data_IF_748003374289
#
_entry.id   IF_748003374289
#
_cell.length_a   1.000
_cell.length_b   1.000
_cell.length_c   1.000
_cell.angle_alpha   90.00
_cell.angle_beta   90.00
_cell.angle_gamma   90.00
#
_symmetry.space_group_name_H-M   'P 1'
#
loop_
_entity.id
_entity.type
_entity.pdbx_description
1 polymer ?
#
# COMPACT_ATOMS: atom_id res chain seq x y z
N UNK A 1 -27.58 -31.41 14.55
CA UNK A 1 -28.27 -31.04 16.02
C UNK A 1 -28.08 -29.04 15.62
N UNK A 2 -29.27 -29.37 15.15
CA UNK A 2 -30.05 -28.06 14.50
C UNK A 2 -30.37 -26.89 15.89
N UNK A 3 -29.64 -25.57 16.34
CA UNK A 3 -30.36 -25.01 16.93
C UNK A 3 -30.50 -23.88 16.65
N UNK A 4 -31.95 -23.35 16.53
CA UNK A 4 -32.95 -22.95 15.77
C UNK A 4 -32.71 -21.79 17.44
N UNK A 5 -32.27 -20.66 17.03
CA UNK A 5 -32.19 -19.49 18.26
C UNK A 5 -33.70 -18.55 17.93
N UNK A 6 -34.83 -18.53 18.55
CA UNK A 6 -36.05 -18.51 18.56
C UNK A 6 -36.43 -16.40 18.62
N UNK A 7 -37.07 -15.92 17.81
CA UNK A 7 -37.17 -14.59 17.80
C UNK A 7 -37.62 -14.04 19.32
N UNK A 8 -37.81 -12.92 20.08
CA UNK A 8 -38.21 -12.45 20.89
C UNK A 8 -38.88 -10.92 20.54
N UNK A 9 -39.86 -10.70 19.91
CA UNK A 9 -40.48 -9.74 20.21
C UNK A 9 -40.53 -9.10 21.12
N UNK A 10 -39.64 -7.73 21.62
CA UNK A 10 -39.66 -6.39 22.62
C UNK A 10 -40.73 -6.09 22.08
N UNK A 11 -42.04 -5.76 23.15
CA UNK A 11 -43.18 -4.22 22.78
C UNK A 11 -42.45 -3.33 23.65
N UNK A 12 -42.00 -2.17 23.34
CA UNK A 12 -41.59 -1.00 24.16
C UNK A 12 -42.72 -0.36 24.35
N UNK A 13 -43.48 0.07 25.66
CA UNK A 13 -44.61 0.92 25.67
C UNK A 13 -44.29 2.30 25.67
N UNK A 14 -45.80 2.87 24.63
CA UNK A 14 -45.55 4.60 25.14
C UNK A 14 -45.43 4.80 26.50
N UNK A 15 -44.67 6.02 26.73
CA UNK A 15 -44.83 7.05 27.73
C UNK A 15 -45.17 8.35 27.00
N UNK A 16 -46.01 8.90 26.83
CA UNK A 16 -46.13 10.52 26.80
C UNK A 16 -45.72 11.27 28.02
N UNK A 17 -44.52 12.03 27.80
CA UNK A 17 -44.28 13.35 28.97
C UNK A 17 -44.47 14.22 28.24
N UNK A 18 -45.02 15.67 28.56
CA UNK A 18 -45.04 17.08 27.83
C UNK A 18 -44.30 18.06 27.75
N UNK A 19 -44.02 18.74 26.58
CA UNK A 19 -43.48 20.31 26.91
C UNK A 19 -42.42 20.98 27.54
N UNK A 20 -41.38 20.64 26.66
CA UNK A 20 -40.35 21.80 27.25
C UNK A 20 -39.29 22.45 25.43
N UNK A 21 -39.52 23.54 24.94
CA UNK A 21 -38.75 24.46 24.41
C UNK A 21 -37.87 23.36 23.55
N UNK A 22 -38.27 23.77 22.48
CA UNK A 22 -37.38 24.14 20.87
C UNK A 22 -36.16 23.78 21.10
N UNK A 23 -36.40 22.36 20.98
CA UNK A 23 -35.00 21.18 20.51
C UNK A 23 -35.33 21.23 19.03
N UNK A 24 -33.83 21.46 18.72
CA UNK A 24 -34.17 21.07 16.73
C UNK A 24 -34.18 19.94 16.28
N UNK A 25 -34.95 19.86 15.71
CA UNK A 25 -35.30 18.38 15.03
C UNK A 25 -34.40 18.26 13.88
N UNK A 26 -33.93 19.21 13.64
CA UNK A 26 -32.73 19.09 12.14
C UNK A 26 -31.36 18.17 12.16
N UNK A 27 -31.29 18.03 13.81
CA UNK A 27 -30.06 17.37 13.63
C UNK A 27 -29.82 15.51 13.69
N UNK A 28 -30.96 15.39 14.36
CA UNK A 28 -31.45 13.35 14.29
C UNK A 28 -31.73 13.37 12.95
N UNK A 29 -32.54 14.33 12.27
CA UNK A 29 -33.07 13.51 10.92
C UNK A 29 -32.28 13.90 9.75
N UNK A 30 -30.87 14.51 9.51
CA UNK A 30 -29.98 14.66 8.58
C UNK A 30 -29.28 13.52 9.33
N UNK A 31 -28.75 12.69 10.25
CA UNK A 31 -27.66 12.04 10.82
C UNK A 31 -28.76 10.98 10.21
N UNK A 32 -29.75 10.68 10.51
CA UNK A 32 -30.19 9.32 9.94
C UNK A 32 -30.88 9.46 8.37
N UNK A 33 -30.64 10.64 7.66
CA UNK A 33 -30.78 10.75 6.20
C UNK A 33 -28.80 10.51 5.48
N UNK A 34 -28.10 10.63 6.62
CA UNK A 34 -26.56 10.40 6.33
C UNK A 34 -26.61 8.78 6.03
N UNK A 35 -26.90 8.42 7.26
CA UNK A 35 -26.80 7.14 7.50
C UNK A 35 -27.54 6.15 6.48
N UNK A 36 -28.34 6.28 6.21
CA UNK A 36 -29.23 5.52 5.20
C UNK A 36 -28.36 5.82 3.91
N UNK A 37 -28.13 7.23 3.23
CA UNK A 37 -27.37 7.17 1.94
C UNK A 37 -26.16 6.70 2.25
N UNK A 38 -25.37 6.12 3.33
CA UNK A 38 -24.00 5.61 3.75
C UNK A 38 -24.25 4.55 3.38
N UNK A 39 -25.60 3.68 3.90
CA UNK A 39 -25.71 2.15 3.63
C UNK A 39 -26.65 1.91 2.51
N UNK A 40 -26.44 2.65 1.61
CA UNK A 40 -26.86 2.98 -0.13
C UNK A 40 -25.55 2.93 -0.50
N UNK A 41 -24.60 3.53 -0.56
CA UNK A 41 -23.51 3.71 -1.79
C UNK A 41 -22.51 1.97 -0.80
N UNK A 42 -22.43 1.80 0.23
CA UNK A 42 -22.07 0.70 0.83
C UNK A 42 -22.15 -0.69 0.28
N UNK A 43 -23.74 -0.57 -0.34
CA UNK A 43 -24.14 -2.17 -0.86
C UNK A 43 -23.86 -1.78 -2.60
N UNK A 44 -23.97 -0.52 -2.73
CA UNK A 44 -23.85 -0.21 -4.79
C UNK A 44 -22.85 -0.70 -4.91
N UNK A 45 -21.77 -0.41 -3.95
CA UNK A 45 -20.31 -0.38 -4.23
C UNK A 45 -19.93 -1.93 -4.12
N UNK A 46 -20.68 -2.59 -2.93
CA UNK A 46 -20.56 -4.36 -2.96
C UNK A 46 -20.85 -5.21 -4.24
N UNK A 47 -22.39 -4.34 -4.78
CA UNK A 47 -22.97 -5.34 -5.82
C UNK A 47 -22.26 -4.84 -7.05
N UNK A 48 -21.36 -3.82 -7.31
CA UNK A 48 -20.54 -3.78 -8.18
C UNK A 48 -19.46 -4.65 -8.68
N UNK A 49 -18.91 -4.32 -7.49
CA UNK A 49 -17.27 -5.81 -6.95
C UNK A 49 -17.97 -7.07 -7.54
N UNK A 50 -19.26 -7.44 -6.55
CA UNK A 50 -19.40 -8.98 -6.95
C UNK A 50 -20.20 -9.04 -8.11
N UNK A 51 -20.42 -8.11 -9.30
CA UNK A 51 -20.71 -8.37 -10.63
C UNK A 51 -19.17 -9.06 -11.34
N UNK A 52 -18.31 -8.11 -11.30
CA UNK A 52 -16.75 -7.95 -11.72
C UNK A 52 -16.28 -9.39 -10.66
N UNK A 53 -16.30 -9.81 -10.09
CA UNK A 53 -15.69 -10.79 -9.00
C UNK A 53 -14.14 -10.35 -8.26
N UNK A 54 -14.42 -8.99 -7.99
CA UNK A 54 -13.36 -8.12 -7.64
C UNK A 54 -13.46 -8.72 -5.76
N UNK A 55 -12.36 -9.41 -5.71
CA UNK A 55 -12.43 -10.31 -4.39
C UNK A 55 -11.73 -9.21 -3.50
N UNK A 56 -11.30 -8.91 -1.77
CA UNK A 56 -10.68 -7.80 -0.98
C UNK A 56 -9.65 -8.82 -1.12
N UNK A 57 -8.43 -8.08 -1.71
CA UNK A 57 -7.10 -8.65 -1.43
C UNK A 57 -6.74 -9.01 -0.16
N UNK A 58 -6.90 -8.10 0.86
CA UNK A 58 -6.47 -8.28 2.42
C UNK A 58 -7.69 -7.93 3.20
N UNK A 59 -8.08 -7.89 4.40
CA UNK A 59 -9.08 -7.16 5.22
C UNK A 59 -9.00 -5.83 5.14
N UNK A 60 -10.36 -5.55 5.27
CA UNK A 60 -10.80 -4.06 5.40
C UNK A 60 -10.09 -3.22 6.73
N UNK A 61 -9.91 -1.70 6.71
CA UNK A 61 -9.89 -1.31 8.31
C UNK A 61 -10.96 -0.42 8.48
N UNK A 62 -11.28 -0.86 9.97
CA UNK A 62 -12.15 0.64 10.54
C UNK A 62 -11.15 1.71 10.79
N UNK A 63 -11.36 3.04 10.38
CA UNK A 63 -10.40 4.19 10.07
C UNK A 63 -11.01 4.23 12.09
N UNK A 64 -9.43 5.39 12.79
CA UNK A 64 -9.67 5.91 13.79
C UNK A 64 -9.81 7.21 13.42
N UNK A 65 -10.62 7.73 14.07
CA UNK A 65 -11.16 9.24 13.66
C UNK A 65 -10.53 9.81 14.23
N UNK A 66 -9.09 10.81 14.76
CA UNK A 66 -8.98 12.44 14.93
C UNK A 66 -9.08 13.72 14.43
N UNK A 67 -9.52 14.70 14.99
CA UNK A 67 -10.36 15.64 14.61
C UNK A 67 -10.77 15.56 13.07
N UNK A 68 -10.05 16.37 12.50
CA UNK A 68 -10.81 16.30 10.80
C UNK A 68 -9.91 15.05 9.80
N UNK A 69 -8.94 14.10 10.66
CA UNK A 69 -8.06 13.09 9.89
C UNK A 69 -8.85 11.76 9.94
N UNK A 70 -9.01 10.69 9.13
CA UNK A 70 -8.99 9.36 9.84
C UNK A 70 -7.79 8.84 9.43
N UNK A 71 -7.81 7.70 10.23
CA UNK A 71 -6.62 7.09 9.98
C UNK A 71 -6.74 5.44 10.09
N UNK A 72 -6.32 4.67 8.85
CA UNK A 72 -6.43 3.46 8.92
C UNK A 72 -5.13 2.66 9.49
N UNK A 73 -4.95 2.38 10.36
CA UNK A 73 -3.86 1.68 10.88
C UNK A 73 -3.72 0.13 10.21
N UNK A 74 -2.29 -0.27 9.58
CA UNK A 74 -2.19 -1.83 9.07
C UNK A 74 -0.49 -1.93 9.69
N UNK A 75 -0.43 -3.46 9.91
CA UNK A 75 0.93 -3.39 10.22
C UNK A 75 2.04 -3.10 9.38
N UNK A 76 1.84 -2.58 7.83
CA UNK A 76 2.35 -2.26 7.21
C UNK A 76 2.88 -0.78 6.59
N UNK A 77 1.97 -0.17 7.80
CA UNK A 77 1.63 1.63 7.80
C UNK A 77 0.72 2.08 8.03
N UNK A 78 0.52 3.52 8.39
CA UNK A 78 -1.12 4.03 8.58
C UNK A 78 -1.17 4.50 7.22
N UNK A 79 -2.24 4.51 6.23
CA UNK A 79 -3.07 5.01 5.42
C UNK A 79 -3.81 6.01 6.55
N UNK A 80 -3.81 7.69 5.90
CA UNK A 80 -4.42 8.94 6.13
C UNK A 80 -6.08 9.40 5.44
N UNK A 81 -7.13 9.71 5.64
CA UNK A 81 -7.92 10.77 4.70
C UNK A 81 -7.72 11.89 5.52
N UNK A 82 -7.65 12.75 4.72
CA UNK A 82 -8.30 13.95 4.99
C UNK A 82 -8.93 15.47 4.43
N UNK A 83 -10.41 15.42 4.74
CA UNK A 83 -10.89 16.58 3.97
C UNK A 83 -11.02 17.62 4.62
N UNK A 84 -10.76 18.43 3.88
CA UNK A 84 -10.83 20.37 4.21
C UNK A 84 -11.62 20.64 2.93
N UNK A 85 -10.89 22.43 3.11
CA UNK A 85 -10.88 23.55 2.00
C UNK A 85 -10.81 22.77 0.86
N UNK A 86 -9.69 22.54 0.45
CA UNK A 86 -8.62 22.17 -0.54
C UNK A 86 -9.38 20.24 -1.39
N UNK A 87 -10.31 19.74 -0.70
CA UNK A 87 -10.84 18.59 -1.12
C UNK A 87 -10.82 17.48 -0.21
N UNK A 88 -10.27 16.33 -0.55
CA UNK A 88 -9.90 15.00 0.19
C UNK A 88 -8.61 14.67 -0.38
N UNK A 89 -7.85 14.68 0.97
CA UNK A 89 -6.63 14.61 0.71
C UNK A 89 -6.13 12.91 0.96
N UNK A 90 -5.78 12.20 0.27
CA UNK A 90 -5.61 10.79 0.60
C UNK A 90 -4.11 10.09 0.72
N UNK A 91 -3.59 9.57 2.03
CA UNK A 91 -2.06 9.52 1.83
C UNK A 91 -1.87 7.89 2.36
N UNK A 92 -2.06 6.76 1.44
CA UNK A 92 -1.63 5.76 1.42
C UNK A 92 -0.50 5.35 2.39
N UNK A 93 -0.02 4.57 3.45
CA UNK A 93 1.39 4.13 3.85
C UNK A 93 1.49 5.80 4.61
N UNK A 94 0.93 6.85 4.97
CA UNK A 94 1.51 8.22 5.25
C UNK A 94 2.85 7.94 5.80
N UNK A 95 3.65 8.85 5.83
CA UNK A 95 4.53 9.37 6.54
C UNK A 95 4.28 11.00 6.89
N UNK A 96 4.10 11.16 8.98
CA UNK A 96 4.15 12.14 9.31
C UNK A 96 4.59 13.10 8.54
N UNK A 97 3.80 14.37 8.51
CA UNK A 97 4.24 15.69 7.45
C UNK A 97 4.69 15.61 6.20
N UNK A 98 4.33 14.52 5.06
CA UNK A 98 3.85 14.27 3.74
C UNK A 98 2.82 14.79 3.89
N UNK A 99 2.67 15.90 2.49
CA UNK A 99 1.34 16.04 1.65
C UNK A 99 0.65 14.70 1.41
N UNK A 100 -0.64 14.66 0.56
CA UNK A 100 -1.10 13.38 0.35
C UNK A 100 -1.08 12.77 -0.87
N UNK A 101 -1.02 11.75 -1.06
CA UNK A 101 -0.43 11.34 -2.53
C UNK A 101 -1.41 11.87 -3.81
N UNK A 102 -2.56 11.59 -3.14
CA UNK A 102 -4.10 11.69 -3.84
C UNK A 102 -5.15 12.42 -3.91
N UNK A 103 -5.29 13.37 -3.95
CA UNK A 103 -6.37 14.46 -3.52
C UNK A 103 -7.69 14.02 -4.80
N UNK A 104 -9.05 14.23 -3.91
CA UNK A 104 -9.96 14.19 -4.88
C UNK A 104 -10.85 15.58 -4.27
N UNK A 105 -11.04 16.20 -5.50
CA UNK A 105 -11.43 17.96 -5.30
C UNK A 105 -13.27 17.53 -6.07
N UNK A 106 -14.18 17.76 -5.07
CA UNK A 106 -15.31 17.60 -5.26
C UNK A 106 -15.70 19.02 -4.17
N UNK A 107 -17.42 19.56 -4.57
CA UNK A 107 -17.73 20.53 -3.78
C UNK A 107 -18.58 19.75 -2.48
N UNK A 108 -18.33 20.12 -1.20
CA UNK A 108 -19.77 19.49 0.05
C UNK A 108 -18.92 18.52 0.63
N UNK A 109 -17.56 18.09 0.32
CA UNK A 109 -17.35 16.32 1.22
C UNK A 109 -17.28 16.86 2.30
N UNK A 110 -16.23 17.94 2.52
CA UNK A 110 -16.27 18.15 4.55
C UNK A 110 -17.63 17.73 5.06
N UNK A 111 -19.16 18.52 4.86
CA UNK A 111 -20.11 18.31 5.32
C UNK A 111 -20.83 17.19 5.36
N UNK A 112 -20.37 16.42 4.78
CA UNK A 112 -21.11 15.02 4.30
C UNK A 112 -20.26 13.73 3.97
N UNK A 113 -19.78 13.53 5.07
CA UNK A 113 -18.09 12.02 5.65
C UNK A 113 -18.90 11.21 6.49
N UNK A 114 -19.23 9.62 6.37
CA UNK A 114 -20.03 8.84 7.19
C UNK A 114 -18.72 7.77 6.92
N UNK A 115 -18.66 6.65 8.35
CA UNK A 115 -17.99 5.78 8.06
C UNK A 115 -18.56 4.23 8.49
N UNK A 116 -18.90 3.43 7.81
CA UNK A 116 -19.96 2.37 8.08
C UNK A 116 -18.76 1.66 8.94
N UNK A 117 -20.00 0.51 8.88
CA UNK A 117 -19.41 -0.30 10.35
C UNK A 117 -18.08 -1.52 9.87
N UNK A 118 -17.80 -1.84 8.75
CA UNK A 118 -16.94 -2.43 8.17
C UNK A 118 -15.86 -1.50 8.12
N UNK A 119 -16.25 -0.46 7.98
CA UNK A 119 -14.63 0.22 8.02
C UNK A 119 -14.81 1.78 6.60
N UNK A 120 -15.18 1.59 5.14
CA UNK A 120 -15.46 1.51 4.45
C UNK A 120 -16.50 3.26 5.04
N UNK A 121 -15.29 4.40 4.36
CA UNK A 121 -15.64 5.42 3.78
C UNK A 121 -16.31 6.42 3.16
N UNK A 122 -17.49 7.03 3.25
CA UNK A 122 -18.02 7.99 2.51
C UNK A 122 -17.93 9.08 2.25
N UNK A 123 -17.87 9.80 1.37
CA UNK A 123 -17.94 11.19 0.50
C UNK A 123 -18.80 11.64 0.08
N UNK A 124 -19.54 12.87 0.27
CA UNK A 124 -20.43 12.63 -0.69
C UNK A 124 -20.42 14.73 -1.30
N UNK A 125 -20.24 14.07 -2.86
CA UNK A 125 -19.64 15.44 -3.12
C UNK A 125 -20.88 15.90 -4.25
N UNK A 126 -20.24 16.91 -4.43
CA UNK A 126 -21.09 17.48 -5.75
C UNK A 126 -21.54 16.50 -6.94
N UNK A 127 -20.41 16.07 -7.85
CA UNK A 127 -20.29 15.76 -8.93
C UNK A 127 -20.79 14.24 -8.90
N UNK A 128 -20.05 13.85 -7.55
CA UNK A 128 -20.47 12.39 -7.15
C UNK A 128 -20.19 11.70 -5.99
N UNK A 129 -20.55 10.79 -5.65
CA UNK A 129 -20.59 9.99 -4.32
C UNK A 129 -18.65 9.22 -4.63
N UNK A 130 -18.24 9.13 -3.14
CA UNK A 130 -17.42 8.45 -2.79
C UNK A 130 -16.98 7.59 -1.61
N UNK A 131 -16.55 6.30 -2.39
CA UNK A 131 -16.55 5.53 -1.18
C UNK A 131 -14.89 5.17 -1.17
N UNK A 132 -14.23 5.11 0.26
CA UNK A 132 -13.27 4.59 0.47
C UNK A 132 -12.55 3.70 0.98
N UNK A 133 -11.93 2.45 0.72
CA UNK A 133 -11.77 1.56 1.63
C UNK A 133 -10.40 1.02 1.63
N UNK A 134 -9.45 1.03 2.98
CA UNK A 134 -8.33 0.55 3.10
C UNK A 134 -8.17 -0.85 3.87
N UNK A 135 -7.14 -1.06 3.05
CA UNK A 135 -6.84 -2.62 3.80
C UNK A 135 -5.54 -2.84 4.48
N UNK A 136 -5.72 -3.80 5.06
CA UNK A 136 -4.16 -4.54 6.02
C UNK A 136 -2.71 -4.44 5.33
N UNK A 137 -3.23 -4.78 3.92
CA UNK A 137 -1.53 -4.87 3.57
C UNK A 137 -0.95 -3.56 2.74
N UNK A 138 -1.85 -2.31 3.29
CA UNK A 138 -1.60 -0.51 2.65
C UNK A 138 -2.12 -0.14 1.33
N UNK A 139 -2.74 -1.57 0.56
CA UNK A 139 -3.61 -1.04 -0.59
C UNK A 139 -4.82 -0.24 -0.25
N UNK A 140 -5.35 0.41 -1.12
CA UNK A 140 -6.64 1.60 -0.77
C UNK A 140 -7.44 1.33 -1.81
N UNK A 141 -8.35 1.51 -2.20
CA UNK A 141 -9.43 1.77 -2.94
C UNK A 141 -10.24 2.76 -3.18
N UNK A 142 -10.47 3.78 -4.31
CA UNK A 142 -11.56 4.83 -4.08
C UNK A 142 -12.66 4.00 -5.26
N UNK A 143 -13.78 4.00 -4.48
CA UNK A 143 -14.74 3.88 -6.04
C UNK A 143 -15.54 5.35 -5.98
N UNK A 144 -15.94 5.42 -7.08
CA UNK A 144 -16.75 7.12 -7.49
C UNK A 144 -17.97 6.26 -7.71
N UNK A 145 -19.22 7.00 -7.40
CA UNK A 145 -20.49 6.49 -7.73
C UNK A 145 -21.16 7.53 -8.70
N UNK A 146 -21.40 7.05 -10.02
CA UNK A 146 -22.02 8.25 -10.59
C UNK A 146 -23.36 7.86 -10.87
N UNK A 147 -24.27 8.68 -10.35
CA UNK A 147 -26.06 8.64 -9.73
C UNK A 147 -26.33 8.64 -11.10
N UNK A 148 -26.00 9.28 -12.63
CA UNK A 148 -26.93 9.69 -13.84
C UNK A 148 -26.28 9.75 -14.76
N UNK A 149 -27.07 10.16 -15.91
CA UNK A 149 -26.16 9.70 -17.17
C UNK A 149 -25.93 11.59 -17.56
N UNK A 150 -26.49 12.87 -16.74
CA UNK A 150 -25.61 13.74 -16.53
C UNK A 150 -25.29 14.02 -16.35
N UNK A 151 -24.42 13.41 -15.04
CA UNK A 151 -23.22 13.67 -14.29
C UNK A 151 -22.13 13.63 -15.30
N UNK A 152 -20.65 13.90 -14.45
CA UNK A 152 -19.25 13.64 -15.22
C UNK A 152 -18.83 12.91 -15.32
N UNK A 153 -19.00 12.42 -16.35
CA UNK A 153 -18.25 10.76 -16.75
C UNK A 153 -16.20 11.04 -16.58
N UNK A 154 -15.99 11.74 -16.46
CA UNK A 154 -14.38 12.17 -16.43
C UNK A 154 -13.65 12.50 -15.04
N UNK A 155 -13.87 11.73 -14.37
CA UNK A 155 -13.55 11.41 -12.53
C UNK A 155 -12.20 12.12 -12.41
N UNK A 156 -11.76 13.34 -12.13
CA UNK A 156 -10.74 13.47 -11.75
C UNK A 156 -10.12 13.49 -10.22
N UNK A 157 -8.61 12.68 -9.93
CA UNK A 157 -8.01 12.18 -8.91
C UNK A 157 -6.85 12.88 -9.24
N UNK A 158 -6.68 14.33 -8.55
CA UNK A 158 -4.94 14.84 -8.50
C UNK A 158 -3.69 14.42 -8.02
N UNK A 159 -2.90 14.09 -8.93
CA UNK A 159 -1.75 13.25 -8.33
C UNK A 159 -0.56 14.06 -7.57
N UNK A 160 -0.80 14.23 -6.46
CA UNK A 160 0.16 15.33 -6.23
C UNK A 160 1.62 14.87 -5.74
N UNK A 161 2.39 14.27 -6.91
CA UNK A 161 4.03 13.97 -7.09
C UNK A 161 4.71 14.78 -6.80
N UNK A 162 6.13 14.50 -6.35
CA UNK A 162 7.07 15.15 -6.06
C UNK A 162 8.19 15.81 -7.03
N UNK A 163 8.57 16.78 -7.23
CA UNK A 163 9.75 17.09 -7.82
C UNK A 163 10.38 15.87 -8.88
N UNK A 164 10.64 14.94 -8.24
CA UNK A 164 11.86 13.57 -8.02
C UNK A 164 10.31 12.27 -8.71
N UNK A 165 9.13 12.55 -9.19
CA UNK A 165 8.23 11.24 -9.44
C UNK A 165 8.07 11.47 -10.02
N UNK A 166 7.46 10.76 -11.20
CA UNK A 166 6.08 10.42 -12.28
C UNK A 166 5.01 9.59 -12.42
N UNK A 167 3.90 9.75 -12.86
CA UNK A 167 2.86 8.76 -13.07
C UNK A 167 3.30 8.60 -14.66
N UNK A 168 3.33 7.29 -14.80
CA UNK A 168 2.68 6.52 -16.32
C UNK A 168 1.58 5.49 -17.02
N UNK A 169 0.73 6.08 -17.51
CA UNK A 169 -0.06 4.78 -17.87
C UNK A 169 1.12 3.58 -18.49
N UNK A 170 0.79 2.11 -18.25
CA UNK A 170 1.66 1.26 -18.45
C UNK A 170 0.76 0.62 -19.71
N UNK A 171 1.41 -0.81 -20.49
CA UNK A 171 0.41 -1.23 -21.85
C UNK A 171 -0.80 -1.85 -20.89
N UNK A 172 -0.97 -2.21 -20.01
CA UNK A 172 -2.31 -2.90 -19.49
C UNK A 172 -3.09 -1.87 -18.79
N UNK A 173 -2.95 -0.80 -19.05
CA UNK A 173 -3.62 0.27 -18.70
C UNK A 173 -3.85 0.73 -17.06
N UNK A 174 -2.95 -0.15 -16.36
CA UNK A 174 -2.96 0.68 -14.93
C UNK A 174 -1.57 1.52 -14.92
N UNK A 175 -1.89 2.64 -13.81
CA UNK A 175 -0.65 3.55 -13.80
C UNK A 175 0.26 3.20 -12.62
N UNK A 176 1.57 3.30 -13.02
CA UNK A 176 2.90 3.00 -12.54
C UNK A 176 2.95 4.66 -11.97
N UNK A 177 3.10 4.40 -10.84
CA UNK A 177 4.23 5.60 -9.71
C UNK A 177 5.37 5.22 -9.65
N UNK A 178 6.51 6.27 -9.80
CA UNK A 178 7.96 6.24 -10.06
C UNK A 178 8.23 7.63 -9.08
N UNK A 179 9.61 7.07 -8.42
CA UNK A 179 10.99 8.33 -8.17
C UNK A 179 11.67 8.09 -8.72
N UNK A 180 12.05 9.33 -9.74
CA UNK A 180 13.22 9.38 -10.46
C UNK A 180 14.28 10.42 -9.97
N UNK A 181 15.78 9.49 -10.24
CA UNK A 181 16.97 9.91 -9.88
C UNK A 181 17.46 10.64 -10.76
N UNK A 182 18.66 11.49 -10.72
CA UNK A 182 19.24 12.30 -11.55
C UNK A 182 19.69 11.35 -12.15
N UNK A 183 20.03 9.97 -12.42
CA UNK A 183 21.00 8.90 -13.16
C UNK A 183 19.92 8.89 -14.09
N UNK A 184 19.04 8.91 -13.95
CA UNK A 184 17.72 8.29 -14.51
C UNK A 184 16.78 7.39 -14.19
N UNK A 185 17.61 6.52 -13.23
CA UNK A 185 17.11 5.65 -13.27
C UNK A 185 15.30 6.09 -12.02
N UNK A 186 14.72 4.90 -12.37
CA UNK A 186 12.74 4.89 -11.94
C UNK A 186 12.67 3.53 -11.14
N UNK A 187 11.96 4.30 -10.30
CA UNK A 187 11.57 2.93 -8.73
C UNK A 187 10.17 3.70 -9.03
N UNK A 188 9.63 2.13 -8.88
CA UNK A 188 8.37 1.95 -8.80
C UNK A 188 7.85 2.32 -7.46
N UNK A 189 7.44 3.07 -7.12
CA UNK A 189 6.65 3.52 -5.82
C UNK A 189 5.16 2.87 -5.56
N UNK A 190 4.25 2.86 -6.33
CA UNK A 190 3.00 2.03 -6.31
C UNK A 190 2.82 1.90 -7.41
N UNK A 191 1.71 0.87 -7.77
CA UNK A 191 0.97 0.84 -9.13
C UNK A 191 -0.84 1.65 -8.64
N UNK A 192 -1.49 2.13 -9.94
CA UNK A 192 -3.04 1.93 -9.61
C UNK A 192 -3.62 1.10 -10.56
N UNK A 193 -3.71 -0.08 -10.19
CA UNK A 193 -4.51 -1.43 -10.92
C UNK A 193 -5.65 -0.56 -12.15
N UNK A 194 -5.06 -1.04 -13.39
CA UNK A 194 -5.99 -0.73 -14.52
C UNK A 194 -7.91 -1.02 -14.37
N UNK A 195 -8.11 0.03 -14.19
CA UNK A 195 -9.67 0.75 -14.34
C UNK A 195 -10.69 0.04 -14.33
N UNK A 196 -11.64 -0.03 -13.90
CA UNK A 196 -13.32 -1.30 -14.35
C UNK A 196 -14.11 -0.41 -13.93
N UNK A 197 -15.31 -0.27 -14.61
CA UNK A 197 -16.35 0.46 -14.43
C UNK A 197 -17.57 -0.51 -14.65
N UNK A 198 -18.55 -0.62 -13.63
CA UNK A 198 -20.05 -1.53 -13.86
C UNK A 198 -21.12 -0.39 -13.49
N UNK A 199 -21.89 -0.45 -14.47
CA UNK A 199 -23.54 -0.36 -13.96
C UNK A 199 -24.65 -1.18 -13.01
N UNK A 200 -25.67 -0.48 -12.28
CA UNK A 200 -26.16 -0.82 -11.70
C UNK A 200 -26.81 -2.08 -12.07
N UNK A 201 -26.89 -2.20 -13.06
CA UNK A 201 -26.91 -4.09 -13.71
C UNK A 201 -25.74 -5.08 -13.89
N UNK A 202 -24.79 -4.97 -13.25
CA UNK A 202 -23.86 -5.66 -12.95
C UNK A 202 -22.79 -5.81 -14.15
N UNK A 203 -23.44 -4.97 -15.63
CA UNK A 203 -22.77 -5.06 -16.67
C UNK A 203 -21.53 -4.02 -17.34
N UNK A 204 -20.31 -5.02 -17.69
CA UNK A 204 -19.22 -4.03 -16.96
C UNK A 204 -19.23 -2.83 -18.56
N UNK A 205 -19.21 -1.81 -18.09
CA UNK A 205 -18.50 0.12 -19.05
C UNK A 205 -17.08 0.36 -19.40
N UNK A 206 -17.19 0.43 -20.25
CA UNK A 206 -15.87 1.10 -20.69
C UNK A 206 -15.16 2.05 -20.18
N UNK A 207 -13.64 1.83 -19.94
CA UNK A 207 -13.07 2.62 -18.92
C UNK A 207 -11.69 2.98 -19.42
N UNK A 208 -10.94 3.83 -19.05
CA UNK A 208 -9.56 4.55 -19.00
C UNK A 208 -8.83 5.30 -18.21
N UNK A 209 -7.84 5.06 -18.06
CA UNK A 209 -7.36 6.33 -17.31
C UNK A 209 -6.26 6.64 -18.56
N UNK A 210 -6.30 8.75 -18.33
CA UNK A 210 -5.68 9.24 -19.23
C UNK A 210 -4.62 10.66 -18.55
N UNK A 211 -3.72 10.96 -18.22
CA UNK A 211 -2.74 11.64 -17.77
C UNK A 211 -2.45 13.39 -18.59
N UNK A 212 -3.13 14.09 -17.55
CA UNK A 212 -2.98 15.42 -17.99
C UNK A 212 -2.09 16.12 -17.27
N UNK A 213 -0.73 16.13 -17.14
CA UNK A 213 0.03 16.80 -16.09
C UNK A 213 0.02 16.00 -15.10
N UNK A 214 -0.49 16.18 -13.72
CA UNK A 214 -0.35 15.57 -12.25
C UNK A 214 -2.06 15.06 -12.13
N UNK A 215 -2.83 15.47 -13.18
CA UNK A 215 -4.21 15.01 -13.63
C UNK A 215 -4.27 13.47 -13.59
N UNK A 216 -4.84 12.57 -12.88
CA UNK A 216 -5.02 11.28 -13.38
C UNK A 216 -6.60 11.32 -13.43
N UNK A 217 -7.11 11.58 -15.09
CA UNK A 217 -8.76 11.19 -14.86
C UNK A 217 -8.69 9.96 -15.19
N UNK A 218 -10.18 9.07 -14.43
CA UNK A 218 -10.81 8.15 -15.04
C UNK A 218 -11.67 8.65 -16.13
N UNK A 219 -11.87 8.24 -17.36
CA UNK A 219 -12.82 8.29 -18.54
C UNK A 219 -13.71 7.03 -18.40
N UNK A 220 -14.90 7.31 -18.02
CA UNK A 220 -15.94 6.38 -17.96
C UNK A 220 -16.56 6.45 -19.60
N UNK A 221 -17.32 5.67 -19.86
CA UNK A 221 -17.55 5.40 -21.28
C UNK A 221 -19.17 4.52 -21.13
N UNK A 222 -20.40 4.96 -20.93
CA UNK A 222 -21.38 4.83 -20.55
C UNK A 222 -22.10 4.73 -22.11
N UNK A 223 -22.99 3.50 -22.56
CA UNK A 223 -23.85 3.68 -23.31
C UNK A 223 -25.20 3.79 -23.37
N UNK A 224 -25.99 4.09 -24.16
CA UNK A 224 -27.73 4.87 -24.23
C UNK A 224 -28.28 3.38 -23.44
N UNK A 225 -27.91 2.31 -22.84
CA UNK A 225 -28.23 0.89 -21.93
C UNK A 225 -27.67 1.02 -21.14
N UNK A 226 -26.79 1.48 -20.67
CA UNK A 226 -25.91 1.71 -19.08
C UNK A 226 -27.31 2.25 -17.85
N UNK A 227 -27.31 1.06 -17.13
CA UNK A 227 -28.19 1.31 -16.06
C UNK A 227 -27.43 2.11 -14.78
N UNK A 228 -27.98 3.51 -14.20
CA UNK A 228 -27.06 4.13 -13.34
C UNK A 228 -27.64 3.54 -12.03
N UNK A 229 -26.84 3.49 -10.66
CA UNK A 229 -25.67 4.40 -10.79
C UNK A 229 -24.36 3.66 -11.43
N UNK A 230 -23.74 4.15 -11.80
CA UNK A 230 -22.45 3.72 -12.22
C UNK A 230 -21.52 3.40 -11.44
N UNK A 231 -20.77 2.68 -10.71
CA UNK A 231 -19.57 2.19 -10.01
C UNK A 231 -18.29 2.44 -10.51
N UNK A 232 -17.28 3.31 -10.79
CA UNK A 232 -15.68 3.15 -11.12
C UNK A 232 -14.88 3.13 -9.78
N UNK A 233 -13.63 2.98 -9.99
CA UNK A 233 -12.36 2.74 -9.17
C UNK A 233 -11.69 3.16 -9.90
N UNK A 234 -10.33 4.17 -9.24
CA UNK A 234 -9.00 3.46 -9.10
C UNK A 234 -8.79 2.62 -7.72
N UNK A 235 -8.18 1.65 -7.90
CA UNK A 235 -7.61 0.71 -6.68
C UNK A 235 -5.85 1.08 -6.80
N UNK A 236 -5.39 1.62 -5.15
CA UNK A 236 -3.83 2.35 -5.52
C UNK A 236 -3.31 0.70 -4.58
N UNK A 237 -2.30 0.20 -4.84
CA UNK A 237 -1.65 -0.84 -4.63
C UNK A 237 -0.15 -0.55 -4.25
N UNK A 238 0.57 -0.61 -2.99
CA UNK A 238 1.78 -0.36 -2.75
C UNK A 238 3.36 -1.38 -3.52
N UNK A 239 3.98 -0.73 -3.80
CA UNK A 239 4.90 -1.29 -5.25
C UNK A 239 5.74 -2.37 -4.45
N UNK A 240 5.56 -2.56 -2.81
CA UNK A 240 5.66 -4.34 -2.10
C UNK A 240 4.97 -5.18 -2.58
N UNK A 241 3.73 -4.51 -2.85
CA UNK A 241 2.86 -5.91 -3.45
C UNK A 241 2.68 -6.05 -5.09
N UNK A 242 3.03 -5.12 -5.76
CA UNK A 242 2.47 -4.51 -6.85
C UNK A 242 3.31 -5.82 -8.01
N UNK A 243 4.94 -6.11 -6.98
CA UNK A 243 5.58 -6.98 -7.62
C UNK A 243 5.19 -8.54 -8.09
N UNK A 244 4.51 -9.03 -7.53
CA UNK A 244 3.84 -10.35 -8.11
C UNK A 244 1.89 -10.56 -8.28
N UNK A 245 1.48 -8.66 -8.88
CA UNK A 245 0.54 -8.64 -9.57
C UNK A 245 0.18 -8.40 -10.91
N UNK A 246 1.03 -7.81 -11.09
CA UNK A 246 0.74 -6.65 -12.44
C UNK A 246 2.41 -7.12 -13.22
N UNK A 247 3.49 -7.84 -12.95
CA UNK A 247 4.40 -8.11 -13.84
C UNK A 247 5.47 -6.66 -14.11
N UNK A 248 5.37 -5.95 -13.08
CA UNK A 248 5.79 -4.64 -12.98
C UNK A 248 7.40 -4.82 -12.42
N UNK A 249 8.53 -4.09 -13.70
CA UNK A 249 9.80 -4.46 -13.06
C UNK A 249 10.26 -3.14 -12.54
N UNK A 250 10.99 -3.05 -11.16
CA UNK A 250 12.00 -1.89 -11.02
C UNK A 250 13.29 -2.05 -11.82
N UNK A 251 13.37 -1.21 -12.42
CA UNK A 251 14.65 -1.11 -13.03
C UNK A 251 15.63 -0.49 -11.83
N UNK A 252 16.87 -0.63 -11.42
CA UNK A 252 17.83 -0.85 -10.71
C UNK A 252 19.39 -0.44 -11.23
N UNK A 253 20.12 0.26 -10.48
CA UNK A 253 20.93 0.67 -11.10
C UNK A 253 21.99 -0.12 -10.29
N UNK A 254 23.05 -1.30 -10.79
CA UNK A 254 24.48 -1.65 -10.22
C UNK A 254 25.42 -2.01 -11.13
N UNK A 255 25.93 -0.76 -10.33
CA UNK A 255 26.95 -0.58 -11.31
C UNK A 255 26.57 0.79 -12.31
N UNK A 256 27.21 -0.06 -13.48
CA UNK A 256 27.05 0.79 -14.80
C UNK A 256 25.94 0.08 -15.70
N UNK A 257 25.42 -1.20 -14.83
CA UNK A 257 24.15 -1.90 -15.38
C UNK A 257 22.92 -1.08 -15.21
N UNK A 258 21.88 -1.26 -15.43
CA UNK A 258 20.37 -0.80 -15.32
C UNK A 258 19.49 -2.38 -15.29
N UNK A 259 19.08 -3.23 -14.37
CA UNK A 259 18.81 -4.42 -14.32
C UNK A 259 17.34 -4.11 -13.96
N UNK A 260 16.73 -5.30 -14.28
CA UNK A 260 15.05 -5.53 -13.60
C UNK A 260 14.95 -6.09 -12.58
N UNK A 261 14.38 -5.53 -11.68
CA UNK A 261 14.28 -6.59 -10.37
C UNK A 261 12.60 -6.29 -9.98
N UNK A 262 12.18 -7.31 -9.38
CA UNK A 262 10.65 -7.36 -8.65
C UNK A 262 10.94 -7.26 -7.17
N UNK A 263 10.30 -6.46 -6.71
CA UNK A 263 10.05 -6.30 -4.62
C UNK A 263 9.51 -7.63 -3.96
N UNK A 264 10.24 -8.21 -3.64
CA UNK A 264 10.03 -9.67 -2.89
C UNK A 264 8.83 -9.07 -2.20
N UNK A 265 7.72 -10.18 -1.92
CA UNK A 265 7.21 -9.55 -0.20
C UNK A 265 7.84 -9.99 0.99
N UNK A 266 7.91 -9.32 1.83
CA UNK A 266 8.36 -9.53 3.41
C UNK A 266 7.99 -11.67 3.69
N UNK A 267 6.79 -11.57 3.16
CA UNK A 267 7.11 -13.69 3.58
C UNK A 267 8.10 -14.22 2.91
N UNK A 268 8.48 -14.06 1.38
CA UNK A 268 9.21 -14.75 1.13
C UNK A 268 10.41 -14.92 1.80
N UNK A 269 11.27 -13.79 2.16
CA UNK A 269 12.65 -13.70 2.91
C UNK A 269 12.02 -14.81 4.33
N UNK A 270 10.86 -14.29 4.60
CA UNK A 270 10.39 -15.00 6.39
C UNK A 270 10.10 -16.59 5.88
N UNK A 271 9.60 -16.96 4.95
CA UNK A 271 9.92 -18.10 4.12
C UNK A 271 11.06 -19.00 4.12
N UNK A 272 12.22 -18.26 3.20
CA UNK A 272 13.28 -18.78 3.18
C UNK A 272 14.13 -18.91 4.62
N UNK A 273 13.94 -18.08 5.35
CA UNK A 273 14.46 -18.25 6.59
C UNK A 273 13.90 -18.73 8.11
N UNK A 274 12.93 -19.60 7.73
CA UNK A 274 11.85 -20.19 8.21
C UNK A 274 13.25 -21.21 9.30
N UNK A 275 13.54 -21.85 8.37
CA UNK A 275 14.93 -22.81 9.19
C UNK A 275 16.37 -22.21 8.91
N UNK A 276 16.49 -21.35 9.21
CA UNK A 276 17.76 -20.51 9.00
C UNK A 276 18.38 -20.88 10.82
N UNK A 277 19.52 -20.93 10.46
CA UNK A 277 20.28 -21.79 11.45
C UNK A 277 21.22 -20.36 11.96
N UNK A 278 21.74 -19.91 13.26
CA UNK A 278 22.61 -18.59 13.70
C UNK A 278 23.93 -19.55 13.30
N UNK A 279 24.65 -18.56 12.70
CA UNK A 279 26.59 -18.65 11.96
C UNK A 279 26.56 -18.15 13.31
N UNK A 280 27.91 -18.95 13.65
CA UNK A 280 28.71 -18.64 15.41
C UNK A 280 30.19 -19.10 14.35
N UNK A 281 30.91 -17.82 14.73
CA UNK A 281 32.00 -17.92 14.42
C UNK A 281 33.19 -17.45 15.47
N UNK A 282 34.34 -18.21 15.77
CA UNK A 282 34.98 -17.65 16.84
C UNK A 282 35.97 -17.33 16.49
N UNK A 283 36.90 -16.12 17.13
CA UNK A 283 38.43 -15.67 16.47
C UNK A 283 38.97 -15.88 17.99
N UNK A 284 39.49 -16.10 18.88
CA UNK A 284 40.19 -16.30 20.44
C UNK A 284 38.71 -15.98 21.21
N UNK A 285 38.78 -15.23 22.29
CA UNK A 285 37.50 -15.17 23.22
C UNK A 285 36.16 -14.57 22.70
N UNK A 286 36.40 -13.40 21.04
CA UNK A 286 35.64 -13.11 20.16
C UNK A 286 34.49 -13.62 19.59
N UNK A 287 33.40 -13.56 19.95
CA UNK A 287 32.43 -14.88 19.01
C UNK A 287 31.30 -13.38 18.41
N UNK A 288 31.32 -14.22 17.04
CA UNK A 288 30.39 -13.20 15.83
C UNK A 288 29.58 -14.42 15.33
N UNK A 289 28.09 -13.39 15.60
CA UNK A 289 26.90 -14.09 15.21
C UNK A 289 26.48 -13.66 13.69
N UNK A 290 25.90 -14.21 13.24
CA UNK A 290 25.04 -14.03 11.77
C UNK A 290 23.50 -14.76 12.23
N UNK A 291 22.62 -13.55 12.69
CA UNK A 291 21.52 -14.59 13.34
C UNK A 291 20.25 -13.96 12.46
N UNK A 292 19.39 -14.96 12.36
CA UNK A 292 17.69 -14.59 11.59
C UNK A 292 17.95 -12.90 11.04
N UNK A 293 17.58 -12.36 12.12
CA UNK A 293 18.06 -10.69 11.46
C UNK A 293 18.76 -10.27 11.12
N UNK A 294 20.02 -10.51 11.23
CA UNK A 294 21.03 -10.13 10.24
C UNK A 294 20.67 -10.23 8.99
N UNK A 295 20.59 -12.23 8.79
CA UNK A 295 20.31 -12.80 7.40
C UNK A 295 19.23 -12.09 6.71
N UNK A 296 18.34 -11.97 7.45
CA UNK A 296 17.50 -11.16 6.67
C UNK A 296 17.41 -9.72 6.30
N UNK A 297 17.47 -8.97 6.95
CA UNK A 297 18.44 -7.65 6.80
C UNK A 297 19.29 -7.78 5.28
N UNK A 298 20.20 -8.67 5.13
CA UNK A 298 20.98 -8.76 3.95
C UNK A 298 20.80 -9.17 2.86
N UNK A 299 19.59 -10.11 3.01
CA UNK A 299 18.81 -10.47 1.94
C UNK A 299 17.41 -9.55 1.66
N UNK A 300 16.92 -8.56 2.18
CA UNK A 300 16.04 -7.94 1.66
C UNK A 300 16.59 -6.50 1.18
N UNK A 301 17.86 -6.66 1.84
CA UNK A 301 18.57 -5.24 1.16
C UNK A 301 19.84 -5.59 -0.53
N UNK A 302 20.20 -7.06 -0.22
CA UNK A 302 21.61 -7.30 -1.38
C UNK A 302 21.40 -8.43 -2.01
N UNK A 303 20.24 -8.92 -1.57
CA UNK A 303 19.54 -10.35 -2.84
C UNK A 303 18.40 -9.77 -3.46
N UNK A 304 18.94 -10.26 -5.06
CA UNK A 304 18.00 -9.86 -6.03
C UNK A 304 15.98 -10.72 -5.97
N UNK A 305 16.63 -12.03 -5.47
CA UNK A 305 15.17 -12.67 -5.08
C UNK A 305 14.68 -12.23 -3.68
N UNK A 306 14.85 -11.30 -3.09
CA UNK A 306 14.01 -11.26 -1.33
C UNK A 306 14.28 -9.69 -1.15
N UNK A 307 14.73 -9.06 -2.36
CA UNK A 307 14.91 -7.47 -1.88
C UNK A 307 13.49 -6.34 -1.79
N UNK A 308 13.77 -5.50 -1.02
CA UNK A 308 12.43 -5.24 -0.23
C UNK A 308 11.95 -3.82 -1.10
N UNK A 309 12.74 -3.69 -1.54
CA UNK A 309 12.48 -2.01 -2.56
C UNK A 309 13.58 -1.01 -1.69
N UNK A 310 14.14 -1.31 -0.89
CA UNK A 310 15.26 -0.25 -0.54
C UNK A 310 16.02 0.05 -1.28
N UNK A 311 16.14 1.56 -1.74
CA UNK A 311 17.04 1.72 -2.41
C UNK A 311 18.50 2.77 -1.66
N UNK A 312 19.79 2.66 -2.38
CA UNK A 312 20.63 4.01 -1.83
C UNK A 312 21.56 4.34 -3.06
N UNK A 313 21.68 5.66 -2.92
CA UNK A 313 22.75 5.99 -4.00
C UNK A 313 24.02 5.08 -4.78
N UNK A 314 24.35 4.12 -4.11
CA UNK A 314 25.06 2.69 -4.54
C UNK A 314 24.28 1.46 -4.19
N UNK A 315 23.46 0.86 -4.91
CA UNK A 315 22.86 -0.28 -4.85
C UNK A 315 23.77 -1.20 -5.65
N UNK A 316 24.13 -2.04 -4.34
CA UNK A 316 24.57 -3.97 -4.64
C UNK A 316 23.93 -4.93 -4.43
N UNK A 317 23.71 -6.00 -5.39
CA UNK A 317 23.38 -7.03 -5.43
C UNK A 317 24.14 -8.05 -5.70
N UNK A 318 24.17 -9.48 -4.71
CA UNK A 318 24.15 -10.57 -4.61
C UNK A 318 24.05 -11.52 -6.34
N UNK A 319 24.49 -12.40 -6.52
CA UNK A 319 24.51 -12.74 -7.86
C UNK A 319 23.04 -13.59 -7.54
N UNK A 320 21.93 -13.07 -8.85
CA UNK A 320 20.75 -14.05 -8.25
C UNK A 320 20.57 -15.63 -7.92
N UNK A 321 20.94 -15.99 -8.00
CA UNK A 321 21.06 -17.61 -8.35
C UNK A 321 21.82 -17.91 -7.25
N UNK A 322 22.33 -16.92 -5.94
CA UNK A 322 22.74 -17.91 -4.66
C UNK A 322 21.78 -17.88 -3.97
N UNK A 323 22.04 -19.30 -3.11
CA UNK A 323 20.73 -19.59 -2.48
C UNK A 323 20.98 -18.75 -0.91
N UNK A 324 20.15 -19.06 -0.08
CA UNK A 324 20.36 -18.27 1.62
C UNK A 324 21.26 -19.29 2.20
N UNK A 325 22.17 -20.06 1.68
CA UNK A 325 23.43 -20.72 2.21
C UNK A 325 24.47 -20.19 1.32
N UNK A 326 24.66 -19.96 0.19
CA UNK A 326 25.69 -19.96 -0.28
C UNK A 326 26.11 -18.40 0.45
N UNK A 327 24.99 -17.25 0.69
CA UNK A 327 25.42 -16.17 1.45
C UNK A 327 25.67 -16.40 2.31
N UNK A 328 24.98 -17.29 3.57
CA UNK A 328 25.80 -17.55 5.27
C UNK A 328 27.25 -18.24 4.87
N UNK A 329 27.45 -19.22 3.72
CA UNK A 329 28.93 -19.87 3.33
C UNK A 329 30.09 -18.86 3.25
N UNK A 330 29.58 -18.18 1.78
CA UNK A 330 30.50 -16.98 1.74
C UNK A 330 30.74 -15.38 3.60
N UNK A 331 29.60 -15.16 3.78
CA UNK A 331 30.12 -14.82 4.96
C UNK A 331 30.97 -15.55 5.97
N UNK A 332 30.46 -16.86 5.90
CA UNK A 332 31.37 -17.69 6.96
C UNK A 332 33.04 -17.54 6.34
N UNK A 333 32.99 -17.56 5.19
CA UNK A 333 34.49 -17.48 4.84
C UNK A 333 34.90 -16.05 5.02
N UNK A 334 34.23 -14.69 4.66
CA UNK A 334 34.68 -13.75 5.45
C UNK A 334 35.57 -13.39 6.26
N UNK A 335 34.45 -13.96 7.62
CA UNK A 335 34.63 -14.26 8.95
C UNK A 335 36.02 -15.19 8.84
N UNK A 336 35.87 -15.57 8.00
CA UNK A 336 37.76 -16.79 8.31
C UNK A 336 38.66 -16.07 8.19
N UNK A 337 38.53 -15.32 6.83
CA UNK A 337 39.65 -14.50 6.53
C UNK A 337 40.02 -12.97 6.95
N UNK A 338 39.23 -12.40 7.91
CA UNK A 338 39.33 -11.95 8.81
C UNK A 338 39.72 -11.92 10.47
N UNK A 339 39.79 -13.04 10.49
CA UNK A 339 39.74 -13.62 11.47
C UNK A 339 40.66 -13.02 12.80
N UNK A 340 42.21 -12.95 12.63
CA UNK A 340 43.08 -12.45 13.07
C UNK A 340 42.36 -10.90 13.51
N UNK A 341 41.48 -10.21 12.67
CA UNK A 341 41.18 -8.58 13.35
C UNK A 341 40.32 -8.85 13.89
N UNK A 342 39.05 -10.04 13.78
CA UNK A 342 38.14 -9.88 14.61
C UNK A 342 38.47 -10.48 15.67
N UNK A 343 39.66 -11.58 15.99
CA UNK A 343 39.88 -11.54 17.82
C UNK A 343 40.30 -10.26 18.49
N UNK A 344 40.69 -8.85 17.63
CA UNK A 344 40.84 -8.20 18.34
C UNK A 344 39.80 -7.30 18.65
N UNK A 345 38.63 -7.34 17.91
CA UNK A 345 37.77 -6.14 17.66
C UNK A 345 36.76 -5.88 18.87
N UNK A 346 36.42 -6.59 20.03
CA UNK A 346 35.43 -6.89 20.95
C UNK A 346 34.28 -6.24 20.78
N UNK A 347 33.53 -5.70 21.46
CA UNK A 347 31.93 -4.90 21.25
C UNK A 347 31.71 -3.88 19.96
N UNK A 348 33.60 -3.43 19.83
CA UNK A 348 33.45 -2.20 18.48
C UNK A 348 33.26 -2.86 17.62
N UNK A 349 32.68 -1.86 16.73
CA UNK A 349 32.48 -1.86 14.99
C UNK A 349 34.19 -1.89 14.16
N UNK A 350 33.69 -2.94 13.58
CA UNK A 350 34.74 -3.60 12.24
C UNK A 350 34.13 -3.15 11.25
N UNK A 351 34.61 -3.22 10.01
CA UNK A 351 34.40 -3.10 8.94
C UNK A 351 35.93 -3.65 7.72
N UNK A 352 35.84 -4.47 6.92
CA UNK A 352 36.21 -5.72 6.46
C UNK A 352 35.88 -6.01 4.82
N UNK A 353 37.14 -5.89 4.41
CA UNK A 353 36.80 -5.69 3.06
C UNK A 353 37.93 -6.96 2.33
N UNK A 354 37.46 -7.81 0.97
CA UNK A 354 38.31 -8.62 0.67
C UNK A 354 37.46 -9.41 -0.59
N UNK A 355 38.26 -10.17 -1.37
CA UNK A 355 37.43 -11.14 -2.23
C UNK A 355 37.39 -12.26 -1.94
N UNK A 356 35.82 -12.61 -2.22
CA UNK A 356 35.23 -14.37 -2.09
C UNK A 356 34.87 -14.90 -3.34
N UNK A 357 35.34 -16.08 -3.62
CA UNK A 357 34.50 -16.63 -4.69
C UNK A 357 35.21 -15.83 -5.65
N UNK A 358 35.64 -14.93 -5.93
CA UNK A 358 36.22 -13.89 -6.97
C UNK A 358 35.44 -12.83 -7.16
N UNK A 359 34.70 -12.25 -6.20
CA UNK A 359 33.85 -11.02 -5.94
C UNK A 359 34.05 -10.69 -4.94
N UNK A 360 34.11 -9.23 -4.99
CA UNK A 360 34.61 -8.30 -3.88
C UNK A 360 33.39 -7.88 -2.80
N UNK A 361 33.64 -7.88 -1.20
CA UNK A 361 33.10 -7.75 -0.67
C UNK A 361 33.05 -6.75 0.46
N UNK A 362 31.92 -6.08 1.14
CA UNK A 362 32.31 -5.76 2.31
C UNK A 362 31.47 -6.46 3.55
N UNK A 363 32.04 -6.26 4.53
CA UNK A 363 31.36 -6.92 6.24
C UNK A 363 31.79 -5.92 7.09
N UNK A 364 30.80 -5.56 7.85
CA UNK A 364 30.62 -4.86 8.73
C UNK A 364 30.34 -5.83 9.89
N UNK A 365 31.28 -5.77 10.89
CA UNK A 365 30.85 -6.67 12.28
C UNK A 365 30.87 -5.18 13.50
N UNK A 366 29.48 -5.20 14.49
CA UNK A 366 29.21 -4.41 15.20
C UNK A 366 28.80 -5.74 16.59
N UNK A 367 29.24 -5.26 17.90
CA UNK A 367 28.88 -5.99 19.05
C UNK A 367 28.88 -7.08 19.19
N UNK A 368 29.90 -8.01 18.51
CA UNK A 368 29.75 -9.71 17.72
C UNK A 368 28.87 -9.86 17.43
N UNK A 369 28.31 -9.50 16.05
CA UNK A 369 27.35 -9.41 14.81
C UNK A 369 27.41 -8.80 13.97
N UNK A 370 27.23 -9.96 12.78
CA UNK A 370 27.37 -9.24 11.58
C UNK A 370 26.03 -8.24 11.24
N UNK A 371 26.55 -7.31 11.26
CA UNK A 371 25.24 -6.44 10.94
C UNK A 371 25.24 -5.68 9.48
N UNK A 372 26.13 -6.12 8.50
CA UNK A 372 26.23 -5.59 6.84
C UNK A 372 26.99 -6.72 5.93
N UNK A 373 26.65 -7.20 5.15
CA UNK A 373 27.37 -7.96 4.06
C UNK A 373 26.84 -7.64 2.83
N UNK A 374 27.78 -6.94 1.71
CA UNK A 374 27.42 -7.24 0.37
C UNK A 374 28.50 -7.07 -0.49
N UNK A 375 28.05 -7.27 -1.77
CA UNK A 375 29.06 -7.23 -3.12
C UNK A 375 29.72 -5.77 -3.19
N UNK A 376 31.05 -5.44 -3.37
CA UNK A 376 31.28 -4.16 -3.93
C UNK A 376 31.49 -3.46 -5.75
#
# INVERSE_FOLDING_TARGET
MSIKRTLQVLIAALTSLSLLSGVSFASAADDTSRDVRAIHLEKTVDAAREAIGVESVADEIVPEQLDSVLSYGSVEGTSTLTVDGEGAGISPLSVTGSSPLLTIKDAFLQENISVTQDGSTMLSGREADYVLDAYTDGSLRVHTVIESKDANHRVPFELNLNNDELAQIEPDGSVGVYRVFDDGAHLLTSVIEAPWAVDAAGNPVETRFELEGSILYQNIEPTSTSVYPITADPFWVPAIIAGIRVGVHVLIKVGPRVVKYVVAPASRVANALRSFSTLTFRAGSNVVRLDKSGMKHILERHHPQYWNGTSKSAQTFFNPKMSVSDVRNVIHGALRNHSSSIRNLGSRTGTYTGSYSGVSYKLVVSNGRVVQFYPR
#
